data_IF_482426227695
#
_entry.id   IF_482426227695
#
_cell.length_a   1.000
_cell.length_b   1.000
_cell.length_c   1.000
_cell.angle_alpha   90.00
_cell.angle_beta   90.00
_cell.angle_gamma   90.00
#
_symmetry.space_group_name_H-M   'P 1'
#
loop_
_entity.id
_entity.type
_entity.pdbx_description
1 polymer ?
#
# COMPACT_ATOMS: atom_id res chain seq x y z
N UNK A 1 -8.60 21.28 3.83
CA UNK A 1 -7.26 21.05 5.07
C UNK A 1 -6.40 20.07 5.14
N UNK A 2 -6.42 19.05 4.07
CA UNK A 2 -5.64 17.31 3.87
C UNK A 2 -3.99 18.38 3.52
N UNK A 3 -4.42 19.36 2.36
CA UNK A 3 -2.96 20.45 1.73
C UNK A 3 -2.17 21.24 2.49
N UNK A 4 -2.92 21.43 3.84
CA UNK A 4 -2.71 22.08 4.49
C UNK A 4 -1.47 21.31 5.58
N UNK A 5 -1.69 20.55 6.09
CA UNK A 5 -1.31 19.30 6.95
C UNK A 5 -0.37 18.38 6.13
N UNK A 6 -0.53 18.30 4.64
CA UNK A 6 0.88 17.82 4.16
C UNK A 6 2.23 19.13 3.93
N UNK A 7 1.46 20.02 3.21
CA UNK A 7 2.44 21.67 3.50
C UNK A 7 3.49 21.66 4.67
N UNK A 8 2.80 21.75 6.40
CA UNK A 8 3.20 21.60 7.31
C UNK A 8 4.35 20.49 7.91
N UNK A 9 3.69 19.00 7.27
CA UNK A 9 4.68 18.18 7.63
C UNK A 9 5.83 18.26 6.59
N UNK A 10 5.78 18.99 5.45
CA UNK A 10 7.15 19.15 4.76
C UNK A 10 7.79 20.07 5.51
N UNK A 11 7.28 20.93 5.96
CA UNK A 11 8.12 22.10 6.55
C UNK A 11 8.63 21.43 7.94
N UNK A 12 7.68 20.73 8.77
CA UNK A 12 8.73 20.16 10.00
C UNK A 12 9.66 18.96 9.62
N UNK A 13 9.53 18.48 8.25
CA UNK A 13 10.73 17.48 7.73
C UNK A 13 11.86 18.19 7.43
N UNK A 14 11.84 19.43 6.97
CA UNK A 14 13.24 20.81 7.10
C UNK A 14 13.72 21.04 7.74
N UNK A 15 12.40 21.41 9.25
CA UNK A 15 13.44 21.56 10.74
C UNK A 15 13.74 20.84 11.56
N UNK A 16 13.87 19.65 10.79
CA UNK A 16 14.57 18.04 11.58
C UNK A 16 14.03 17.74 12.89
N UNK A 17 12.43 18.02 13.13
CA UNK A 17 11.35 17.34 13.26
C UNK A 17 10.80 16.34 13.24
N UNK A 18 11.39 15.24 13.34
CA UNK A 18 10.60 14.13 12.61
C UNK A 18 10.02 13.38 13.18
N UNK A 19 9.76 13.58 14.71
CA UNK A 19 8.43 12.99 15.00
C UNK A 19 7.57 13.63 14.47
N UNK A 20 7.17 14.89 14.81
CA UNK A 20 5.87 15.69 14.30
C UNK A 20 5.94 15.95 12.74
N UNK A 21 6.57 15.29 11.70
CA UNK A 21 6.21 15.64 10.67
C UNK A 21 5.99 13.79 10.25
N UNK A 22 6.55 12.77 11.33
CA UNK A 22 5.93 11.15 11.14
C UNK A 22 4.12 11.88 11.53
N UNK A 23 3.92 12.15 12.85
CA UNK A 23 2.79 12.23 13.15
C UNK A 23 1.65 12.91 12.78
N UNK A 24 2.15 13.98 11.69
CA UNK A 24 1.08 14.81 10.85
C UNK A 24 1.20 14.09 9.34
N UNK A 25 1.89 12.93 8.71
CA UNK A 25 1.75 12.03 7.83
C UNK A 25 0.59 10.93 8.39
N UNK A 26 0.52 10.52 9.39
CA UNK A 26 -0.06 9.65 10.18
C UNK A 26 -1.75 10.10 10.13
N UNK A 27 -1.49 11.08 10.62
CA UNK A 27 -3.09 11.81 10.74
C UNK A 27 -4.02 11.73 9.64
N UNK A 28 -2.92 12.32 8.20
CA UNK A 28 -3.55 12.40 6.73
C UNK A 28 -3.87 10.71 6.16
N UNK A 29 -2.64 9.92 6.58
CA UNK A 29 -3.57 8.55 6.49
C UNK A 29 -4.30 7.70 7.01
N UNK A 30 -4.40 8.51 8.48
CA UNK A 30 -5.80 8.26 8.73
C UNK A 30 -7.07 8.58 8.35
N UNK A 31 -6.98 9.67 7.88
CA UNK A 31 -8.21 10.44 7.02
C UNK A 31 -7.69 9.65 5.56
N UNK A 32 -7.35 9.32 5.12
CA UNK A 32 -7.11 9.12 3.77
C UNK A 32 -5.89 7.89 3.59
N UNK A 33 -6.17 6.77 3.97
CA UNK A 33 -5.45 5.21 3.32
C UNK A 33 -4.71 5.53 2.58
N UNK A 34 -5.11 5.52 1.40
CA UNK A 34 -4.77 6.09 -0.28
C UNK A 34 -4.05 6.66 -0.44
N UNK A 35 -3.65 7.80 0.13
CA UNK A 35 -2.58 8.97 0.09
C UNK A 35 -1.09 8.71 -0.37
N UNK A 36 -1.18 8.31 -1.58
CA UNK A 36 0.46 7.58 -1.68
C UNK A 36 1.57 8.69 -1.56
N UNK A 37 1.29 9.81 -2.05
CA UNK A 37 2.46 11.11 -1.22
C UNK A 37 3.10 10.68 0.17
N UNK A 38 1.72 10.77 1.06
CA UNK A 38 1.76 10.94 2.58
C UNK A 38 2.66 9.69 2.83
N UNK A 39 2.12 8.32 2.44
CA UNK A 39 2.85 6.95 2.05
C UNK A 39 4.16 7.47 2.10
N UNK A 40 4.23 7.78 0.66
CA UNK A 40 6.22 7.70 0.14
C UNK A 40 6.93 8.17 1.27
N UNK A 41 6.19 10.01 2.04
CA UNK A 41 7.42 10.73 2.90
C UNK A 41 7.33 9.88 3.95
N UNK A 42 6.77 9.19 4.56
CA UNK A 42 6.42 8.55 5.60
C UNK A 42 7.36 7.50 6.01
N UNK A 43 7.56 7.17 4.67
CA UNK A 43 8.32 5.20 3.94
C UNK A 43 9.60 6.00 4.18
N UNK A 44 9.96 7.31 3.66
CA UNK A 44 11.50 7.91 3.97
C UNK A 44 11.47 8.03 5.11
N UNK A 45 10.39 8.98 6.45
CA UNK A 45 11.09 8.77 7.63
C UNK A 45 11.57 7.42 8.55
N UNK A 46 10.50 6.69 8.09
CA UNK A 46 11.07 5.09 8.55
C UNK A 46 12.48 4.75 8.29
N UNK A 47 12.55 4.69 6.83
CA UNK A 47 14.05 4.56 6.53
C UNK A 47 14.99 5.43 6.89
N UNK A 48 14.96 6.76 7.13
CA UNK A 48 16.00 7.34 7.61
C UNK A 48 16.17 7.22 9.22
N UNK A 49 14.98 7.17 10.11
CA UNK A 49 15.20 7.21 10.99
C UNK A 49 15.48 4.85 11.65
N UNK A 50 15.75 4.21 10.57
CA UNK A 50 16.15 2.50 10.35
C UNK A 50 15.26 1.98 11.66
N UNK A 51 14.00 2.35 11.74
CA UNK A 51 13.19 1.38 12.36
C UNK A 51 12.66 0.53 11.41
N UNK A 52 13.08 -0.67 10.80
CA UNK A 52 13.19 -1.34 9.64
C UNK A 52 11.68 -2.28 10.39
N UNK A 53 11.32 -2.75 11.78
CA UNK A 53 9.80 -3.27 11.88
C UNK A 53 8.87 -2.14 11.65
N UNK A 54 9.22 -1.34 12.04
CA UNK A 54 8.50 -0.48 12.00
C UNK A 54 7.52 -0.39 10.06
N UNK A 55 8.34 0.15 9.38
CA UNK A 55 8.93 0.32 7.82
C UNK A 55 7.96 -1.04 7.70
N UNK A 56 7.91 -2.20 8.07
CA UNK A 56 7.42 -3.64 7.18
C UNK A 56 5.94 -3.69 7.51
N UNK A 57 6.17 -3.06 9.29
CA UNK A 57 4.30 -3.32 9.21
C UNK A 57 3.45 -1.94 8.79
N UNK A 58 4.07 -0.98 8.39
CA UNK A 58 3.57 -0.07 7.63
C UNK A 58 3.68 -0.54 6.76
N UNK A 59 4.56 -0.84 5.62
CA UNK A 59 4.45 -1.40 4.24
C UNK A 59 3.00 -2.43 3.93
N UNK A 60 2.91 -3.37 4.98
CA UNK A 60 1.68 -4.35 5.01
C UNK A 60 0.62 -3.45 4.77
N UNK A 61 0.38 -2.82 6.16
CA UNK A 61 -0.82 -2.04 6.09
C UNK A 61 -1.65 -1.08 5.11
N UNK A 62 -0.59 -0.40 4.40
CA UNK A 62 -0.82 0.18 3.04
C UNK A 62 -0.80 -0.44 2.12
N UNK A 63 -0.26 -1.53 1.60
CA UNK A 63 -0.89 -2.62 0.11
C UNK A 63 -1.78 -3.20 0.47
N UNK A 64 -2.26 -3.61 1.95
CA UNK A 64 -3.53 -4.58 2.17
C UNK A 64 -4.58 -3.14 1.96
N UNK A 65 -4.63 -2.21 2.68
CA UNK A 65 -5.54 -1.13 2.45
C UNK A 65 -5.45 -0.57 0.78
N UNK A 66 -4.51 -0.45 0.09
CA UNK A 66 -4.44 0.16 -1.67
C UNK A 66 -5.16 -1.40 -2.10
N UNK A 67 -5.13 -2.60 -2.11
CA UNK A 67 -5.47 -3.49 -2.38
C UNK A 67 -7.05 -3.83 -2.55
N UNK A 68 -7.28 -3.71 -1.19
CA UNK A 68 -8.63 -3.51 -0.61
C UNK A 68 -9.43 -2.62 -1.42
N UNK A 69 -9.25 -1.27 -1.55
CA UNK A 69 -10.11 -0.49 -2.45
C UNK A 69 -9.80 -0.63 -3.74
N UNK A 70 -9.09 -1.28 -4.18
CA UNK A 70 -8.93 -1.72 -5.56
C UNK A 70 -9.76 -3.02 -5.92
N UNK A 71 -9.82 -3.97 -4.93
CA UNK A 71 -10.84 -4.70 -5.51
C UNK A 71 -12.01 -4.46 -5.02
N UNK A 72 -12.39 -3.36 -3.85
CA UNK A 72 -13.90 -3.03 -3.98
C UNK A 72 -14.16 -2.08 -5.37
N UNK A 73 -13.09 -1.39 -5.94
CA UNK A 73 -14.08 -0.06 -6.88
C UNK A 73 -14.33 -1.17 -8.51
N UNK A 74 -13.00 -2.34 -8.51
CA UNK A 74 -13.30 -3.53 -9.12
C UNK A 74 -14.61 -4.12 -9.37
N UNK A 75 -15.21 -4.49 -8.28
CA UNK A 75 -16.61 -5.53 -7.85
C UNK A 75 -17.52 -4.35 -8.27
N UNK A 76 -17.46 -3.10 -7.67
CA UNK A 76 -18.60 -2.00 -7.85
C UNK A 76 -18.44 -1.69 -9.53
N UNK A 77 -17.37 -1.63 -9.80
CA UNK A 77 -17.61 -1.72 -11.89
C UNK A 77 -17.72 -2.64 -12.21
N UNK A 78 -17.83 -3.83 -11.88
CA UNK A 78 -18.58 -5.11 -12.52
C UNK A 78 -19.93 -5.02 -11.76
N UNK A 79 -20.43 -4.75 -10.78
CA UNK A 79 -21.49 -4.51 -10.04
C UNK A 79 -22.74 -3.53 -11.15
N UNK A 80 -22.13 -2.46 -11.67
CA UNK A 80 -22.32 -1.44 -12.23
C UNK A 80 -22.82 -2.01 -13.94
N UNK A 81 -21.98 -2.89 -14.18
CA UNK A 81 -21.93 -2.99 -15.66
C UNK A 81 -21.58 -4.35 -15.84
N UNK A 82 -22.59 -5.70 -14.95
CA UNK A 82 -22.86 -6.77 -15.02
C UNK A 82 -22.62 -7.35 -16.41
N UNK A 83 -23.31 -6.93 -17.85
CA UNK A 83 -23.58 -7.62 -18.98
C UNK A 83 -22.21 -7.44 -19.58
N UNK A 84 -21.33 -6.45 -19.48
CA UNK A 84 -20.27 -6.27 -20.13
C UNK A 84 -19.45 -7.07 -20.05
N UNK A 85 -19.32 -7.64 -18.18
CA UNK A 85 -18.13 -7.95 -17.53
C UNK A 85 -18.52 -9.32 -17.68
N UNK A 86 -19.73 -9.97 -18.00
CA UNK A 86 -20.21 -11.19 -18.71
C UNK A 86 -19.50 -11.65 -19.27
N UNK A 87 -19.83 -10.91 -20.48
CA UNK A 87 -19.60 -10.96 -22.31
C UNK A 87 -17.99 -11.04 -22.18
N UNK A 88 -17.25 -10.15 -21.91
CA UNK A 88 -15.49 -10.00 -21.78
C UNK A 88 -15.13 -10.80 -20.81
N UNK A 89 -15.64 -11.56 -19.58
CA UNK A 89 -14.61 -12.29 -18.99
C UNK A 89 -14.46 -13.86 -19.39
N UNK A 90 -14.68 -14.13 -20.44
CA UNK A 90 -14.10 -15.79 -20.65
C UNK A 90 -12.93 -15.25 -22.12
N UNK A 91 -13.11 -13.98 -22.45
CA UNK A 91 -11.57 -13.87 -23.28
C UNK A 91 -10.69 -13.11 -22.39
N UNK A 92 -11.12 -12.41 -21.31
CA UNK A 92 -9.92 -12.03 -20.39
C UNK A 92 -9.14 -13.24 -19.59
N UNK A 93 -10.34 -14.50 -19.19
CA UNK A 93 -9.56 -15.48 -18.86
C UNK A 93 -8.70 -16.34 -19.84
N UNK A 94 -9.15 -16.47 -20.65
CA UNK A 94 -8.25 -16.81 -22.03
C UNK A 94 -7.07 -15.99 -22.26
N UNK A 95 -6.50 -14.64 -21.85
CA UNK A 95 -5.56 -14.02 -21.57
C UNK A 95 -4.94 -13.69 -20.45
N UNK A 96 -5.38 -14.59 -20.09
CA UNK A 96 -4.63 -14.26 -18.31
C UNK A 96 -4.87 -12.73 -17.57
N UNK A 97 -6.12 -12.33 -17.78
CA UNK A 97 -6.05 -11.25 -17.43
C UNK A 97 -6.98 -10.92 -16.30
N UNK A 98 -7.12 -12.22 -15.68
CA UNK A 98 -7.76 -12.24 -14.38
C UNK A 98 -6.82 -12.63 -13.36
N UNK A 99 -7.11 -12.29 -12.07
CA UNK A 99 -6.43 -13.05 -10.84
C UNK A 99 -7.34 -14.23 -10.44
N UNK A 100 -6.77 -15.06 -9.69
CA UNK A 100 -7.04 -15.77 -9.00
C UNK A 100 -8.47 -15.90 -8.27
N UNK A 101 -8.33 -14.38 -8.22
CA UNK A 101 -9.86 -14.09 -7.14
C UNK A 101 -11.21 -13.67 -8.78
N UNK A 102 -10.56 -13.89 -10.06
CA UNK A 102 -11.55 -13.66 -11.11
C UNK A 102 -12.15 -11.96 -11.15
N UNK A 103 -11.08 -11.16 -10.74
CA UNK A 103 -11.25 -9.74 -10.64
C UNK A 103 -10.07 -9.53 -11.96
N UNK A 104 -10.14 -8.57 -12.76
CA UNK A 104 -8.77 -7.79 -13.15
C UNK A 104 -7.79 -8.10 -12.94
N UNK A 105 -6.37 -7.81 -13.40
CA UNK A 105 -5.13 -7.84 -12.97
C UNK A 105 -5.01 -6.27 -13.49
N UNK A 106 -4.51 -5.87 -12.15
CA UNK A 106 -3.95 -4.41 -12.60
C UNK A 106 -2.35 -4.29 -12.21
N UNK A 107 -1.88 -3.99 -12.49
CA UNK A 107 -0.54 -3.34 -12.31
C UNK A 107 -0.56 -1.81 -11.49
N UNK A 108 -0.58 -1.32 -10.45
CA UNK A 108 0.26 -0.38 -9.79
C UNK A 108 1.36 0.13 -9.50
N UNK A 109 1.81 0.50 -10.08
CA UNK A 109 3.36 0.82 -10.53
C UNK A 109 3.81 0.80 -8.55
N UNK A 110 3.55 1.85 -7.46
CA UNK A 110 3.40 2.32 -6.32
C UNK A 110 3.63 0.77 -5.86
N UNK A 111 2.47 0.05 -6.07
CA UNK A 111 2.36 -0.75 -5.08
C UNK A 111 3.43 -2.10 -5.34
N UNK A 112 3.69 -2.25 -6.71
CA UNK A 112 4.71 -3.68 -6.89
C UNK A 112 6.16 -2.50 -6.68
N UNK A 113 6.46 -1.39 -6.67
CA UNK A 113 7.57 -0.94 -5.55
C UNK A 113 7.69 -1.16 -4.12
N UNK A 114 6.44 -1.13 -3.54
CA UNK A 114 6.31 -1.40 -1.97
C UNK A 114 6.49 -2.69 -1.98
N UNK A 115 5.69 -3.87 -2.83
CA UNK A 115 5.64 -5.22 -2.71
C UNK A 115 7.21 -5.42 -2.29
N UNK A 116 8.05 -5.28 -4.05
CA UNK A 116 9.68 -5.33 -3.74
C UNK A 116 10.10 -5.05 -2.43
N UNK A 117 10.00 -3.53 -1.99
CA UNK A 117 10.84 -3.19 -0.88
C UNK A 117 9.79 -4.47 0.65
N UNK A 118 9.03 -4.47 0.66
CA UNK A 118 8.46 -5.64 1.45
C UNK A 118 9.68 -6.47 1.76
N UNK A 119 9.02 -7.27 0.42
CA UNK A 119 10.09 -8.55 0.16
C UNK A 119 11.84 -8.67 0.54
N UNK A 120 12.13 -7.58 0.08
CA UNK A 120 13.59 -7.53 0.37
C UNK A 120 13.62 -7.08 2.00
N UNK A 121 12.56 -6.68 2.62
CA UNK A 121 12.83 -6.12 4.11
C UNK A 121 12.64 -7.67 4.62
N UNK A 122 11.69 -8.27 4.44
CA UNK A 122 11.67 -9.95 4.80
C UNK A 122 12.36 -10.31 4.95
N UNK A 123 13.00 -10.47 3.88
CA UNK A 123 14.21 -11.57 3.52
C UNK A 123 16.07 -10.82 4.61
N UNK A 124 15.67 -9.53 4.81
CA UNK A 124 16.74 -9.16 5.51
C UNK A 124 16.40 -9.19 7.52
N UNK A 125 15.39 -9.71 7.87
CA UNK A 125 14.90 -9.83 9.16
C UNK A 125 15.37 -11.21 9.53
N UNK A 126 16.16 -11.40 10.29
CA UNK A 126 16.44 -12.65 10.63
C UNK A 126 15.21 -13.68 11.20
N UNK A 127 14.94 -14.50 10.53
CA UNK A 127 13.38 -15.25 10.82
C UNK A 127 13.40 -15.82 12.41
N UNK A 128 13.30 -14.76 13.37
CA UNK A 128 12.69 -14.83 14.64
C UNK A 128 11.33 -15.25 14.59
N UNK A 129 10.65 -14.72 13.34
CA UNK A 129 8.96 -15.33 13.31
C UNK A 129 8.82 -16.94 12.33
N UNK A 130 9.62 -17.20 11.89
CA UNK A 130 10.18 -19.25 10.82
C UNK A 130 10.40 -19.92 11.31
N UNK A 131 10.35 -20.28 12.85
CA UNK A 131 10.45 -21.76 13.48
C UNK A 131 9.74 -21.26 14.50
N UNK A 132 7.89 -21.71 14.61
CA UNK A 132 7.56 -22.37 15.02
C UNK A 132 5.66 -23.18 14.48
N UNK A 133 6.12 -23.34 13.20
CA UNK A 133 5.42 -24.77 12.67
C UNK A 133 6.14 -26.02 12.02
N UNK A 134 5.98 -26.82 13.20
CA UNK A 134 6.30 -28.04 12.62
C UNK A 134 6.38 -29.32 14.00
N UNK A 135 5.03 -29.58 14.26
CA UNK A 135 4.58 -31.01 15.20
C UNK A 135 5.31 -31.94 14.45
#
# INVERSE_FOLDING_TARGET
MEIQNFRDALAHEKTDSKEMAIQNYEAILKKNPLHIDAAARLLILYRKSKQTTIEVKFLKKIINSHEAHIESAQREWIKSHQKLANDSKPLAKMLGLLNAKELPFYEHEVLQKWKKRLELLEHKLPSALGKNSKN
#
